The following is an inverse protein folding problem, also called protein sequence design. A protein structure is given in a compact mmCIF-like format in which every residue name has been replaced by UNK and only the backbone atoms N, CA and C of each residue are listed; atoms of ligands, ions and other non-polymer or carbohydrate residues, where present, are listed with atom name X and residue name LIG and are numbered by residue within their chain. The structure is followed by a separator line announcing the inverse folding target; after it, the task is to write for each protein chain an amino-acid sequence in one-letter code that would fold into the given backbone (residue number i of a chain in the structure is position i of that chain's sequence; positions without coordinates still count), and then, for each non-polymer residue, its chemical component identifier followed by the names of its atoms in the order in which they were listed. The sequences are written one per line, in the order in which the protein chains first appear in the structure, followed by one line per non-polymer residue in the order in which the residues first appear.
data_IF_851551429730
#
_entry.id   IF_851551429730
#
_cell.length_a   1.000
_cell.length_b   1.000
_cell.length_c   1.000
_cell.angle_alpha   90.00
_cell.angle_beta   90.00
_cell.angle_gamma   90.00
#
_symmetry.space_group_name_H-M   'P 1'
#
loop_
_entity.id
_entity.type
_entity.pdbx_description
1 polymer ?
#
# COMPACT_ATOMS: atom_id res chain seq x y z
N UNK A 1 3.06 -2.12 4.66
CA UNK A 1 3.63 -0.82 3.73
C UNK A 1 4.20 0.47 5.21
N UNK A 2 2.95 0.63 6.12
CA UNK A 2 3.61 1.46 7.15
C UNK A 2 4.91 0.99 7.66
N UNK A 3 4.80 -0.36 7.98
CA UNK A 3 6.17 -1.12 8.90
C UNK A 3 7.24 -1.44 8.14
N UNK A 4 6.99 -1.08 6.52
CA UNK A 4 8.40 -1.23 5.54
C UNK A 4 9.05 0.03 5.70
N UNK A 5 8.18 1.23 5.54
CA UNK A 5 8.78 2.43 5.36
C UNK A 5 9.24 3.05 6.64
N UNK A 6 8.56 2.94 7.93
CA UNK A 6 8.56 3.52 9.34
C UNK A 6 9.18 2.39 10.53
N UNK A 7 9.65 1.10 9.77
CA UNK A 7 9.73 0.40 11.06
C UNK A 7 8.77 -0.83 11.41
N UNK A 8 8.75 -2.08 11.87
CA UNK A 8 7.42 -2.87 11.86
C UNK A 8 6.72 -2.61 13.61
N UNK A 9 7.80 -1.68 14.46
CA UNK A 9 7.51 -2.25 15.82
C UNK A 9 6.95 -0.43 15.70
N UNK A 10 7.10 0.98 14.79
CA UNK A 10 6.47 1.85 14.89
C UNK A 10 4.85 1.25 14.41
N UNK A 11 4.51 0.53 13.39
CA UNK A 11 3.23 0.31 12.86
C UNK A 11 2.29 -0.52 14.07
N UNK A 12 3.08 -1.37 14.47
CA UNK A 12 2.45 -2.25 15.44
C UNK A 12 2.12 -1.36 16.43
N UNK A 13 2.81 -0.21 17.03
CA UNK A 13 2.48 0.40 17.51
C UNK A 13 0.89 1.34 17.03
N UNK A 14 0.96 2.18 16.27
CA UNK A 14 -0.12 2.82 15.88
C UNK A 14 -1.49 1.56 15.22
N UNK A 15 -0.99 0.98 15.53
CA UNK A 15 -2.10 -0.33 15.00
C UNK A 15 -3.20 -0.28 16.55
N UNK A 16 -2.16 -0.54 17.42
CA UNK A 16 -2.51 -0.62 18.83
C UNK A 16 -3.27 1.03 19.30
N UNK A 17 -2.55 1.84 19.13
CA UNK A 17 -3.12 3.10 19.66
C UNK A 17 -4.51 3.91 18.96
N UNK A 18 -4.11 3.74 17.74
CA UNK A 18 -4.80 4.43 17.04
C UNK A 18 -6.48 3.50 16.80
N UNK A 19 -6.07 2.22 16.91
CA UNK A 19 -7.40 1.74 16.98
C UNK A 19 -8.83 2.04 16.05
N UNK A 20 -8.47 2.42 14.83
CA UNK A 20 -9.95 2.60 13.99
C UNK A 20 -10.99 1.48 13.56
N UNK A 21 -10.83 0.46 14.80
CA UNK A 21 -11.88 -0.54 14.66
C UNK A 21 -11.52 -1.26 12.91
N UNK A 22 -10.81 -1.50 12.28
CA UNK A 22 -10.37 -1.72 11.13
C UNK A 22 -10.54 -0.94 9.84
N UNK A 23 -11.14 0.22 10.31
CA UNK A 23 -11.51 1.51 8.98
C UNK A 23 -9.99 1.98 8.80
N UNK A 24 -9.73 1.03 7.64
CA UNK A 24 -8.23 1.33 7.13
C UNK A 24 -7.43 2.61 6.98
N UNK A 25 -8.94 3.35 6.18
CA UNK A 25 -8.72 5.04 5.60
C UNK A 25 -8.43 5.63 6.60
N UNK A 26 -9.25 5.27 7.59
CA UNK A 26 -8.87 6.20 9.05
C UNK A 26 -7.44 6.27 9.64
N UNK A 27 -7.05 4.50 9.42
CA UNK A 27 -5.73 4.53 9.85
C UNK A 27 -4.75 4.77 9.16
N UNK A 28 -4.76 4.88 7.72
CA UNK A 28 -4.00 5.83 7.22
C UNK A 28 -3.55 7.38 7.31
N UNK A 29 -4.92 7.44 7.33
CA UNK A 29 -4.85 9.16 7.53
C UNK A 29 -4.79 9.34 9.19
N UNK A 30 -4.11 8.64 9.95
CA UNK A 30 -4.06 8.85 11.53
C UNK A 30 -2.13 8.53 11.46
N UNK A 31 -1.61 8.01 10.49
CA UNK A 31 -0.18 7.71 10.68
C UNK A 31 0.54 9.42 10.78
N UNK A 32 1.23 9.06 12.06
CA UNK A 32 1.99 10.29 12.37
C UNK A 32 3.26 10.75 11.51
N UNK A 33 3.41 10.47 10.84
CA UNK A 33 4.84 10.52 9.88
C UNK A 33 4.38 11.21 8.82
N UNK A 34 4.10 12.15 8.05
CA UNK A 34 3.57 12.36 6.96
C UNK A 34 4.28 12.04 5.46
N UNK A 35 5.47 11.24 5.77
CA UNK A 35 6.49 10.48 4.95
C UNK A 35 5.89 9.80 4.86
N UNK A 36 5.49 8.49 5.96
CA UNK A 36 5.13 7.29 5.88
C UNK A 36 3.63 7.45 5.16
N UNK A 37 2.89 8.05 5.32
CA UNK A 37 1.33 8.56 4.69
C UNK A 37 1.69 9.13 3.74
N UNK A 38 2.05 9.52 3.06
CA UNK A 38 2.27 9.65 1.54
C UNK A 38 2.98 8.24 0.90
N UNK A 39 3.82 8.07 1.36
CA UNK A 39 4.42 6.80 0.75
C UNK A 39 3.60 5.44 0.99
N UNK A 40 2.61 5.28 1.75
CA UNK A 40 1.48 4.47 1.85
C UNK A 40 0.24 4.63 0.38
N UNK A 41 0.05 5.77 0.93
CA UNK A 41 -1.12 6.44 -0.22
C UNK A 41 -0.59 6.10 -1.86
N UNK A 42 1.01 6.86 -2.14
CA UNK A 42 1.83 6.44 -3.09
C UNK A 42 1.98 4.95 -3.70
N UNK A 43 1.76 4.16 -2.65
CA UNK A 43 2.09 2.40 -3.10
C UNK A 43 0.95 1.79 -3.02
N UNK A 44 0.10 2.33 -2.66
CA UNK A 44 -1.77 1.58 -2.80
C UNK A 44 -2.25 2.68 -4.20
N UNK A 45 -1.90 3.38 -4.55
CA UNK A 45 -2.26 4.26 -5.83
C UNK A 45 -1.52 3.22 -7.00
N UNK A 46 -0.57 3.19 -6.67
CA UNK A 46 0.37 2.15 -8.10
C UNK A 46 0.19 1.10 -8.01
N UNK A 47 -0.48 0.16 -7.21
CA UNK A 47 -1.01 -1.15 -6.69
C UNK A 47 -2.03 -1.07 -7.57
N UNK A 48 -3.01 -0.31 -7.54
CA UNK A 48 -4.26 0.51 -8.35
C UNK A 48 -4.15 0.03 -9.73
N UNK A 49 -2.94 1.03 -10.28
CA UNK A 49 -2.65 1.24 -11.60
C UNK A 49 -2.08 0.22 -12.04
N UNK A 50 -1.46 -0.44 -11.06
CA UNK A 50 -0.64 -1.97 -11.78
C UNK A 50 -1.61 -3.25 -12.12
N UNK A 51 -2.44 -3.49 -10.90
CA UNK A 51 -3.55 -3.95 -11.01
C UNK A 51 -4.65 -3.98 -12.39
N UNK A 52 -4.78 -2.96 -12.92
CA UNK A 52 -5.29 -2.51 -14.15
C UNK A 52 -4.33 -2.73 -15.05
N UNK A 53 -3.81 -2.41 -15.17
CA UNK A 53 -2.55 -2.95 -16.04
C UNK A 53 -2.37 -4.02 -17.15
N UNK A 54 -2.12 -5.08 -15.54
CA UNK A 54 -1.48 -6.37 -15.59
C UNK A 54 -2.43 -7.35 -15.12
N UNK A 55 -3.33 -6.67 -13.75
CA UNK A 55 -4.44 -7.73 -13.16
C UNK A 55 -5.50 -8.47 -13.92
N UNK A 56 -5.39 -8.54 -15.29
CA UNK A 56 -6.01 -9.31 -16.55
C UNK A 56 -5.02 -10.54 -17.41
N UNK A 57 -3.61 -9.98 -17.05
CA UNK A 57 -2.77 -10.63 -17.82
C UNK A 57 -2.88 -11.91 -16.91
N UNK A 58 -2.91 -13.21 -18.18
CA UNK A 58 -1.82 -14.40 -17.50
C UNK A 58 -0.68 -14.31 -17.46
N UNK A 59 0.34 -14.89 -16.21
CA UNK A 59 1.27 -14.85 -15.99
C UNK A 59 1.64 -15.93 -17.53
N UNK A 60 2.23 -15.25 -18.51
CA UNK A 60 2.74 -15.81 -19.86
C UNK A 60 2.64 -15.09 -20.89
N UNK A 61 1.51 -14.21 -20.66
CA UNK A 61 0.91 -13.34 -22.25
C UNK A 61 1.96 -12.12 -22.42
N UNK A 62 2.59 -11.62 -21.49
CA UNK A 62 3.49 -10.17 -21.50
C UNK A 62 4.54 -10.50 -22.46
N UNK A 63 4.72 -10.87 -23.06
CA UNK A 63 6.09 -11.86 -23.50
C UNK A 63 5.70 -12.36 -25.16
N UNK A 64 4.65 -11.75 -25.62
CA UNK A 64 4.34 -12.52 -26.86
C UNK A 64 3.73 -11.10 -27.81
N UNK A 65 4.32 -10.28 -27.67
CA UNK A 65 3.84 -8.96 -28.27
C UNK A 65 5.15 -8.39 -29.35
N UNK A 66 5.38 -9.30 -30.50
CA UNK A 66 6.60 -9.07 -30.81
C UNK A 66 7.56 -9.90 -31.82
N UNK A 67 6.32 -10.70 -32.15
CA UNK A 67 7.27 -11.91 -33.62
C UNK A 67 6.36 -11.40 -34.61
#
# INVERSE_FOLDING_TARGET
LAGYNAGPSRADRWCRELNHAGDTDAFRDAIPFDETRTYVRVVLRNHAIYERLYGSARPGELVRVGD
#
